data_IF_192945936078
#
_entry.id   IF_192945936078
#
_cell.length_a   1.000
_cell.length_b   1.000
_cell.length_c   1.000
_cell.angle_alpha   90.00
_cell.angle_beta   90.00
_cell.angle_gamma   90.00
#
_symmetry.space_group_name_H-M   'P 1'
#
loop_
_entity.id
_entity.type
_entity.pdbx_description
1 polymer ?
#
# COMPACT_ATOMS: atom_id res chain seq x y z
N UNK A 1 -0.27 -1.84 -10.84
CA UNK A 1 0.72 -1.29 -9.75
C UNK A 1 -0.12 -1.92 -8.29
N UNK A 2 0.47 -2.00 -7.52
CA UNK A 2 0.25 -2.15 -6.51
C UNK A 2 0.06 -1.30 -5.53
N UNK A 3 -1.28 -1.23 -4.76
CA UNK A 3 -1.64 -0.06 -3.92
C UNK A 3 -1.16 -0.44 -2.54
N UNK A 4 -1.03 0.47 -1.92
CA UNK A 4 -0.50 1.43 -0.43
C UNK A 4 -1.63 1.80 0.35
N UNK A 5 -1.95 1.38 1.56
CA UNK A 5 -3.17 2.06 2.26
C UNK A 5 -2.95 3.67 2.25
N UNK A 6 -1.93 4.32 2.35
CA UNK A 6 -2.08 5.96 2.48
C UNK A 6 -2.70 6.35 1.16
N UNK A 7 -2.41 5.36 -0.21
CA UNK A 7 -2.98 6.43 -1.16
C UNK A 7 -4.29 6.31 -1.56
N UNK A 8 -4.73 4.96 -1.03
CA UNK A 8 -6.41 4.74 -0.40
C UNK A 8 -7.05 6.01 0.37
N UNK A 9 -6.69 6.07 1.43
CA UNK A 9 -6.74 7.04 2.42
C UNK A 9 -6.79 8.33 1.80
N UNK A 10 -5.74 9.06 1.51
CA UNK A 10 -5.97 10.22 0.44
C UNK A 10 -6.86 10.50 -0.37
N UNK A 11 -7.17 9.51 -1.29
CA UNK A 11 -7.71 9.43 -2.29
C UNK A 11 -9.35 9.75 -1.22
N UNK A 12 -9.70 8.83 -0.57
CA UNK A 12 -11.22 8.89 0.07
C UNK A 12 -11.34 10.26 0.92
N UNK A 13 -9.95 10.49 1.51
CA UNK A 13 -9.98 12.06 1.84
C UNK A 13 -10.09 13.36 1.39
N UNK A 14 -9.85 13.24 0.13
CA UNK A 14 -9.40 13.84 -0.52
C UNK A 14 -8.77 15.16 -0.45
N UNK A 15 -7.70 14.40 0.03
CA UNK A 15 -6.08 14.93 0.29
C UNK A 15 -5.44 15.72 -0.92
N UNK A 16 -4.63 17.03 -0.53
CA UNK A 16 -4.13 17.61 -1.59
C UNK A 16 -3.75 16.91 -3.03
N UNK A 17 -3.66 16.96 -4.37
CA UNK A 17 -3.51 16.07 -5.23
C UNK A 17 -4.19 14.72 -4.88
N UNK A 18 -5.14 14.62 -4.79
CA UNK A 18 -5.72 13.41 -4.82
C UNK A 18 -6.17 13.03 -6.27
N UNK A 19 -6.69 14.05 -6.86
CA UNK A 19 -7.16 13.85 -8.12
C UNK A 19 -6.45 13.47 -9.21
N UNK A 20 -4.88 13.53 -8.95
CA UNK A 20 -3.71 13.01 -9.95
C UNK A 20 -3.83 11.70 -9.45
N UNK A 21 -3.99 11.58 -8.29
CA UNK A 21 -3.89 9.75 -7.78
C UNK A 21 -4.93 8.95 -8.24
N UNK A 22 -6.08 9.31 -8.36
CA UNK A 22 -7.29 8.65 -8.73
C UNK A 22 -7.17 8.49 -10.07
N UNK A 23 -7.16 9.45 -11.10
CA UNK A 23 -6.74 9.63 -12.43
C UNK A 23 -5.83 8.20 -12.64
N UNK A 24 -4.51 8.43 -11.94
CA UNK A 24 -3.58 7.26 -12.14
C UNK A 24 -4.28 5.73 -12.09
N UNK A 25 -4.98 5.90 -10.67
CA UNK A 25 -5.32 4.16 -10.77
C UNK A 25 -6.85 3.88 -11.86
N UNK A 26 -7.46 4.85 -12.45
CA UNK A 26 -8.16 4.90 -13.29
C UNK A 26 -7.32 4.06 -15.00
N UNK A 27 -6.34 4.60 -14.85
CA UNK A 27 -5.15 4.73 -16.03
C UNK A 27 -4.91 3.02 -15.70
N UNK A 28 -4.35 2.66 -14.94
CA UNK A 28 -3.46 1.40 -14.35
C UNK A 28 -4.47 0.10 -15.27
N UNK A 29 -3.78 -0.58 -15.44
CA UNK A 29 -4.27 -1.43 -16.38
C UNK A 29 -4.46 -3.19 -15.29
N UNK A 30 -4.07 -2.86 -14.06
CA UNK A 30 -3.93 -3.73 -13.48
C UNK A 30 -3.93 -3.24 -11.65
N UNK A 31 -4.84 -3.03 -11.00
CA UNK A 31 -4.70 -2.96 -9.09
C UNK A 31 -4.74 -4.36 -8.69
N UNK A 32 -3.49 -4.24 -7.84
CA UNK A 32 -3.66 -5.59 -6.72
C UNK A 32 -2.96 -4.67 -5.53
N UNK A 33 -3.52 -5.90 -4.60
CA UNK A 33 -3.33 -5.69 -2.73
C UNK A 33 -2.72 -6.50 -2.22
N UNK A 34 -1.64 -6.05 -1.14
CA UNK A 34 -1.47 -7.34 -0.68
C UNK A 34 -2.85 -7.79 0.38
N UNK A 35 -2.80 -8.49 0.50
CA UNK A 35 -4.17 -9.13 2.00
C UNK A 35 -3.40 -7.95 3.42
N UNK A 36 -2.34 -8.24 3.51
CA UNK A 36 -1.66 -7.59 4.84
C UNK A 36 -1.80 -5.85 4.65
N UNK A 37 -1.63 -5.21 3.43
CA UNK A 37 -2.07 -4.09 3.73
C UNK A 37 -3.54 -3.70 3.82
N UNK A 38 -4.44 -4.70 3.31
CA UNK A 38 -5.75 -4.26 3.00
C UNK A 38 -6.14 -4.81 4.37
N UNK A 39 -6.06 -5.48 4.90
CA UNK A 39 -5.84 -5.68 6.59
C UNK A 39 -5.85 -4.33 7.36
N UNK A 40 -4.25 -3.91 7.15
CA UNK A 40 -4.22 -2.40 7.47
C UNK A 40 -5.29 -1.13 7.31
N UNK A 41 -4.96 -1.17 5.81
CA UNK A 41 -6.15 -0.58 5.69
C UNK A 41 -7.19 -0.20 6.39
N UNK A 42 -7.89 -1.59 6.25
CA UNK A 42 -9.59 -1.17 6.82
C UNK A 42 -9.14 -1.11 8.21
N UNK A 43 -8.09 -1.47 9.24
CA UNK A 43 -7.69 -1.32 10.39
C UNK A 43 -7.39 0.40 11.27
N UNK A 44 -7.32 0.81 9.57
CA UNK A 44 -6.68 2.56 10.05
C UNK A 44 -8.03 3.32 9.96
N UNK A 45 -9.10 2.83 8.44
CA UNK A 45 -10.48 2.79 8.09
C UNK A 45 -11.13 3.27 9.29
N UNK A 46 -11.53 1.93 10.16
CA UNK A 46 -12.11 1.59 11.26
C UNK A 46 -11.77 2.96 12.58
N UNK A 47 -9.69 2.70 12.81
CA UNK A 47 -9.77 3.82 14.11
C UNK A 47 -10.25 5.34 13.12
N UNK A 48 -9.72 5.50 12.11
CA UNK A 48 -10.89 7.05 12.25
C UNK A 48 -12.04 7.05 11.43
N UNK A 49 -12.67 5.93 11.79
CA UNK A 49 -14.28 6.20 11.33
C UNK A 49 -14.98 6.40 10.40
N UNK A 50 -14.07 5.72 9.24
CA UNK A 50 -13.93 5.72 7.57
C UNK A 50 -14.35 4.79 6.98
N UNK A 51 -14.63 3.35 7.89
CA UNK A 51 -14.53 2.17 7.29
C UNK A 51 -15.70 1.48 6.14
N UNK A 52 -16.84 2.57 6.37
CA UNK A 52 -17.93 2.02 5.76
C UNK A 52 -17.24 2.90 4.13
N UNK A 53 -17.28 4.31 4.00
CA UNK A 53 -16.97 4.65 2.55
C UNK A 53 -15.57 4.12 2.03
N UNK A 54 -14.34 3.63 2.93
CA UNK A 54 -13.78 2.88 2.39
C UNK A 54 -14.03 1.65 1.99
N UNK A 55 -14.86 0.59 1.87
CA UNK A 55 -15.54 -0.07 1.91
C UNK A 55 -16.28 -0.55 0.51
N UNK A 56 -17.12 0.88 0.21
CA UNK A 56 -17.64 1.29 -0.84
C UNK A 56 -16.68 1.80 -1.99
N UNK A 57 -15.21 2.33 -1.46
CA UNK A 57 -14.24 2.90 -2.55
C UNK A 57 -13.62 1.17 -2.99
N UNK A 58 -12.97 0.89 -2.18
CA UNK A 58 -12.82 -1.29 -2.42
C UNK A 58 -13.54 -1.64 -3.43
N UNK A 59 -14.98 -1.76 -3.25
CA UNK A 59 -16.28 -2.25 -3.71
C UNK A 59 -16.21 -1.46 -5.43
N UNK A 60 -15.75 -0.37 -5.59
CA UNK A 60 -15.77 0.69 -6.98
C UNK A 60 -14.55 0.18 -7.76
N UNK A 61 -12.87 0.22 -6.63
CA UNK A 61 -11.64 -0.35 -7.45
C UNK A 61 -11.80 -1.60 -8.02
N UNK A 62 -12.17 -2.66 -6.60
CA UNK A 62 -12.18 -3.97 -6.72
C UNK A 62 -10.65 -4.74 -7.41
N UNK A 63 -10.02 -4.25 -6.11
CA UNK A 63 -8.13 -4.88 -6.73
C UNK A 63 -8.09 -6.19 -6.42
N UNK A 64 -7.35 -7.13 -7.27
CA UNK A 64 -6.73 -8.15 -7.03
C UNK A 64 -6.43 -8.34 -5.91
N UNK A 65 -6.74 -9.35 -4.45
CA UNK A 65 -6.07 -9.00 -3.32
C UNK A 65 -5.37 -10.02 -3.40
N UNK A 66 -4.25 -10.20 -2.92
CA UNK A 66 -3.18 -11.46 -3.05
C UNK A 66 -2.35 -11.66 -1.64
N UNK A 67 -2.94 -12.96 -1.38
CA UNK A 67 -2.97 -13.70 -0.12
C UNK A 67 -1.25 -13.54 0.38
N UNK A 68 -1.04 -12.79 1.75
CA UNK A 68 0.43 -13.53 2.25
C UNK A 68 0.48 -14.97 2.53
N UNK A 69 1.29 -15.75 1.87
CA UNK A 69 1.91 -16.64 2.03
C UNK A 69 3.43 -16.47 2.54
N UNK A 70 3.91 -18.06 2.69
CA UNK A 70 5.26 -18.54 2.98
C UNK A 70 5.99 -17.24 2.22
N UNK A 71 6.21 -17.28 1.17
CA UNK A 71 7.18 -16.96 0.18
C UNK A 71 7.26 -15.29 0.57
N UNK A 72 6.13 -14.48 0.00
CA UNK A 72 5.74 -12.76 0.26
C UNK A 72 5.75 -12.65 2.12
N UNK A 73 5.55 -13.15 2.77
CA UNK A 73 6.80 -13.07 4.41
C UNK A 73 7.58 -13.13 4.85
N UNK A 74 8.51 -14.01 4.02
CA UNK A 74 10.01 -13.99 3.64
C UNK A 74 10.13 -12.75 2.92
N UNK A 75 9.87 -12.52 1.78
CA UNK A 75 10.36 -11.14 0.81
C UNK A 75 9.86 -9.93 1.76
N UNK A 76 8.88 -9.96 2.75
CA UNK A 76 8.89 -8.62 3.38
C UNK A 76 9.56 -8.28 4.47
N UNK A 77 10.07 -10.04 5.01
CA UNK A 77 11.27 -9.77 6.08
C UNK A 77 12.43 -9.10 5.47
N UNK A 78 12.42 -9.30 4.05
CA UNK A 78 13.86 -8.90 3.42
C UNK A 78 13.62 -7.55 2.81
N UNK A 79 12.35 -6.69 3.11
CA UNK A 79 11.88 -5.71 2.57
C UNK A 79 12.29 -5.04 4.01
N UNK A 80 11.91 -5.19 5.51
CA UNK A 80 12.42 -4.99 6.45
C UNK A 80 13.62 -4.90 7.09
N UNK A 81 14.18 -5.62 6.50
CA UNK A 81 16.06 -6.03 7.32
C UNK A 81 16.43 -4.88 6.01
N UNK A 82 16.06 -4.38 5.31
CA UNK A 82 17.13 -3.39 4.10
C UNK A 82 16.42 -1.97 4.46
N UNK A 83 15.02 -1.30 4.63
CA UNK A 83 14.56 -0.49 4.71
C UNK A 83 13.59 -0.01 5.91
N UNK A 84 13.77 -1.36 6.89
CA UNK A 84 13.03 -0.97 7.93
C UNK A 84 12.97 -0.02 9.22
N UNK A 85 11.69 0.33 9.97
CA UNK A 85 11.92 1.21 11.23
C UNK A 85 13.24 0.31 11.97
N UNK A 86 13.95 1.25 12.30
CA UNK A 86 15.12 1.05 13.71
C UNK A 86 16.35 -0.05 12.87
N UNK A 87 16.59 0.13 11.35
CA UNK A 87 17.48 -1.01 10.73
C UNK A 87 18.99 0.17 10.25
N UNK A 88 18.45 1.89 10.81
CA UNK A 88 19.15 2.54 10.34
C UNK A 88 19.25 3.37 8.68
N UNK A 89 17.82 2.82 8.39
CA UNK A 89 17.83 2.83 6.59
C UNK A 89 17.14 4.66 6.40
N UNK A 90 17.02 5.56 5.67
CA UNK A 90 15.86 6.80 5.79
C UNK A 90 14.43 6.55 5.29
N UNK A 91 14.65 5.73 4.85
CA UNK A 91 13.00 5.22 4.37
C UNK A 91 12.02 5.01 5.92
N UNK A 92 12.68 4.05 6.82
CA UNK A 92 12.18 3.90 8.11
C UNK A 92 10.61 2.94 7.69
N UNK A 93 10.37 2.26 7.40
CA UNK A 93 9.33 1.27 7.13
C UNK A 93 9.07 0.61 8.02
N UNK A 94 7.74 0.63 7.97
CA UNK A 94 6.82 0.29 8.91
C UNK A 94 6.46 -1.31 8.59
N UNK A 95 5.77 -2.15 9.71
CA UNK A 95 5.20 -3.62 9.68
C UNK A 95 4.51 -3.81 8.25
N UNK A 96 3.56 -2.79 7.99
CA UNK A 96 2.58 -2.48 6.97
C UNK A 96 2.67 -2.79 5.77
N UNK A 97 4.03 -1.26 5.56
CA UNK A 97 4.51 -0.99 4.37
C UNK A 97 5.13 -2.32 4.09
N UNK A 98 5.42 -2.94 4.33
CA UNK A 98 6.72 -4.46 3.88
C UNK A 98 5.75 -5.25 3.28
N UNK A 99 4.50 -5.28 3.52
CA UNK A 99 3.69 -6.37 2.61
C UNK A 99 3.09 -5.71 0.98
N UNK A 100 3.39 -3.98 1.19
CA UNK A 100 3.25 -3.77 -0.41
C UNK A 100 4.48 -3.27 -1.15
N UNK A 101 5.33 -2.93 -0.59
CA UNK A 101 7.04 -3.14 -0.74
C UNK A 101 7.31 -4.61 -1.42
N UNK A 102 7.47 -5.81 -0.63
CA UNK A 102 7.59 -7.14 -0.72
C UNK A 102 6.48 -7.61 -1.96
N UNK A 103 4.94 -7.03 -2.12
CA UNK A 103 4.59 -8.04 -3.36
C UNK A 103 4.95 -6.68 -4.49
N UNK A 104 4.67 -5.85 -4.30
CA UNK A 104 5.96 -4.14 -5.35
C UNK A 104 6.93 -5.23 -6.45
N UNK A 105 8.04 -5.47 -5.26
CA UNK A 105 9.31 -6.21 -5.85
C UNK A 105 9.05 -7.41 -6.36
N UNK A 106 7.94 -8.47 -5.92
CA UNK A 106 7.98 -10.26 -6.09
C UNK A 106 6.77 -9.47 -7.51
N UNK A 107 6.25 -8.99 -7.39
CA UNK A 107 5.53 -8.77 -8.99
C UNK A 107 5.68 -8.04 -10.34
N UNK A 108 6.36 -7.14 -9.91
CA UNK A 108 7.92 -6.24 -10.71
C UNK A 108 6.52 -5.15 -11.27
N UNK A 109 5.23 -4.96 -10.34
CA UNK A 109 4.89 -3.74 -10.20
C UNK A 109 4.71 -2.15 -9.80
N UNK A 110 4.46 -1.11 -10.51
CA UNK A 110 5.06 0.08 -9.47
C UNK A 110 4.06 0.04 -7.90
N UNK A 111 4.77 0.45 -7.05
CA UNK A 111 4.20 1.06 -5.94
C UNK A 111 3.17 2.26 -6.02
N UNK A 112 2.14 2.38 -5.94
CA UNK A 112 1.41 3.68 -5.49
C UNK A 112 1.29 3.83 -4.01
N UNK A 113 1.40 5.00 -3.66
CA UNK A 113 1.66 5.12 -1.84
C UNK A 113 1.81 7.14 -2.15
N UNK A 114 1.46 7.54 -0.70
CA UNK A 114 2.02 8.77 -0.51
C UNK A 114 2.89 8.95 0.51
N UNK A 115 3.52 10.03 0.71
CA UNK A 115 4.71 9.98 1.50
C UNK A 115 6.16 10.18 0.85
N UNK A 116 7.03 10.04 1.97
CA UNK A 116 8.78 10.14 1.05
C UNK A 116 9.27 8.46 1.86
N UNK A 117 8.73 7.59 2.31
CA UNK A 117 9.56 6.39 3.19
C UNK A 117 9.50 5.50 2.26
N UNK A 118 8.83 5.49 1.17
CA UNK A 118 9.02 4.19 -0.01
C UNK A 118 10.04 4.94 -1.58
N UNK A 119 9.60 6.19 -1.28
CA UNK A 119 10.56 6.87 -2.50
C UNK A 119 12.30 6.60 -1.60
N UNK A 120 12.41 7.03 -0.53
CA UNK A 120 13.82 6.73 -0.12
C UNK A 120 14.15 5.67 0.24
N UNK A 121 13.35 4.68 0.14
CA UNK A 121 13.58 3.14 -0.29
C UNK A 121 13.61 2.30 -1.79
N UNK A 122 13.73 3.34 -2.82
CA UNK A 122 13.92 3.25 -4.31
C UNK A 122 12.78 2.50 -4.59
N UNK A 123 11.26 2.74 -4.17
CA UNK A 123 10.29 2.33 -5.35
C UNK A 123 9.51 3.44 -5.75
#
# INVERSE_FOLDING_TARGET
MILDTSLLLAILQREPGWEQHQQSLEQAEVLRMSAGTLQELLLVAHCRGVLAPMQTLLDLIDPDVVPVDADLAERALGIFQRFGKGQGHPAQLNFGDCFAAALAERDQLPLAYLGDDFARAGF
#
